data_IF_875138538235
#
_entry.id   IF_875138538235
#
_cell.length_a   1.000
_cell.length_b   1.000
_cell.length_c   1.000
_cell.angle_alpha   90.00
_cell.angle_beta   90.00
_cell.angle_gamma   90.00
#
_symmetry.space_group_name_H-M   'P 1'
#
loop_
_entity.id
_entity.type
_entity.pdbx_description
1 polymer ?
#
# COMPACT_ATOMS: atom_id res chain seq x y z
N UNK A 1 18.08 7.77 8.97
CA UNK A 1 16.91 8.39 8.99
C UNK A 1 17.21 8.58 7.56
N UNK A 2 16.00 7.56 6.36
CA UNK A 2 15.91 7.60 4.86
C UNK A 2 14.97 8.88 4.69
N UNK A 3 15.84 9.87 3.74
CA UNK A 3 15.13 11.00 3.44
C UNK A 3 14.44 11.08 2.22
N UNK A 4 13.18 11.92 2.80
CA UNK A 4 11.99 12.43 1.67
C UNK A 4 12.24 11.64 0.36
N UNK A 5 13.00 12.57 -0.20
CA UNK A 5 13.76 12.15 -1.83
C UNK A 5 14.04 10.60 -1.60
N UNK A 6 14.62 9.80 -0.65
CA UNK A 6 14.55 8.48 -0.89
C UNK A 6 13.63 7.79 -0.82
N UNK A 7 12.73 7.66 -0.20
CA UNK A 7 11.24 7.26 0.14
C UNK A 7 10.34 7.53 -1.38
N UNK A 8 10.59 8.32 -2.16
CA UNK A 8 10.00 9.09 -3.19
C UNK A 8 10.66 8.02 -4.60
N UNK A 9 12.04 7.81 -3.94
CA UNK A 9 12.99 7.29 -5.27
C UNK A 9 12.35 5.29 -5.32
N UNK A 10 12.20 4.99 -3.84
CA UNK A 10 12.08 3.90 -4.09
C UNK A 10 10.52 3.46 -4.65
N UNK A 11 9.21 4.65 -3.97
CA UNK A 11 8.18 4.14 -4.46
C UNK A 11 8.15 4.15 -6.13
N UNK A 12 9.52 5.20 -7.00
CA UNK A 12 8.72 5.31 -8.21
C UNK A 12 9.76 4.04 -8.94
N UNK A 13 10.91 3.12 -8.30
CA UNK A 13 10.81 2.06 -8.75
C UNK A 13 10.27 1.08 -8.66
N UNK A 14 9.20 0.79 -7.78
CA UNK A 14 8.05 -0.37 -7.21
C UNK A 14 7.05 0.09 -8.38
N UNK A 15 6.79 1.31 -8.27
CA UNK A 15 6.13 1.26 -9.68
C UNK A 15 5.71 0.89 -11.11
N UNK A 16 6.99 1.36 -11.78
CA UNK A 16 8.08 0.98 -12.55
C UNK A 16 7.57 -0.58 -12.69
N UNK A 17 8.11 -1.45 -11.29
CA UNK A 17 8.38 -2.85 -11.50
C UNK A 17 6.86 -3.59 -11.49
N UNK A 18 5.94 -2.67 -10.85
CA UNK A 18 4.47 -3.08 -10.89
C UNK A 18 3.83 -3.25 -12.19
N UNK A 19 4.20 -2.01 -12.56
CA UNK A 19 3.56 -1.36 -14.41
C UNK A 19 4.53 -2.37 -15.32
N UNK A 20 5.91 -2.90 -15.43
CA UNK A 20 6.02 -3.93 -15.84
C UNK A 20 5.78 -5.94 -15.45
N UNK A 21 5.50 -5.87 -14.19
CA UNK A 21 5.69 -7.17 -14.22
C UNK A 21 3.61 -6.96 -14.42
N UNK A 22 3.02 -6.89 -13.92
CA UNK A 22 1.98 -6.72 -13.69
C UNK A 22 0.31 -5.31 -14.48
N UNK A 23 1.22 -4.87 -15.09
CA UNK A 23 0.78 -3.76 -15.89
C UNK A 23 -0.17 -2.58 -14.95
N UNK A 24 -1.09 -1.73 -15.20
CA UNK A 24 -1.37 0.15 -14.99
C UNK A 24 -2.90 -0.77 -14.42
N UNK A 25 -3.33 -1.76 -15.02
CA UNK A 25 -4.78 -1.98 -14.21
C UNK A 25 -4.23 -3.42 -12.84
N UNK A 26 -3.68 -3.30 -12.50
CA UNK A 26 -3.32 -4.27 -11.51
C UNK A 26 -3.09 -3.71 -10.02
N UNK A 27 -4.37 -3.85 -9.30
CA UNK A 27 -4.11 -3.30 -8.02
C UNK A 27 -3.39 -3.10 -7.12
N UNK A 28 -1.92 -3.59 -7.56
CA UNK A 28 -0.66 -3.28 -6.82
C UNK A 28 -0.43 -1.74 -7.72
N UNK A 29 -0.07 -1.77 -8.64
CA UNK A 29 0.06 -0.56 -9.51
C UNK A 29 -0.74 0.94 -8.94
N UNK A 30 -2.10 0.24 -8.95
CA UNK A 30 -2.92 1.80 -7.85
C UNK A 30 -2.89 1.88 -6.63
N UNK A 31 -2.44 1.35 -5.98
CA UNK A 31 -2.28 1.55 -4.63
C UNK A 31 -0.90 2.16 -4.34
N UNK A 32 0.43 1.80 -5.23
CA UNK A 32 1.78 2.61 -5.37
C UNK A 32 1.36 3.84 -5.59
N UNK A 33 1.05 4.04 -6.82
CA UNK A 33 0.38 4.88 -7.13
C UNK A 33 -0.38 6.24 -6.22
N UNK A 34 -1.91 5.46 -5.51
CA UNK A 34 -2.54 6.05 -4.35
C UNK A 34 -1.33 6.50 -3.28
N UNK A 35 -0.43 5.67 -3.30
CA UNK A 35 0.73 6.16 -1.88
C UNK A 35 1.56 7.33 -2.37
N UNK A 36 1.95 7.41 -3.95
CA UNK A 36 3.05 8.96 -4.27
C UNK A 36 2.21 9.62 -4.15
N UNK A 37 0.92 9.33 -4.53
CA UNK A 37 0.20 10.80 -4.31
C UNK A 37 -0.31 11.00 -3.32
N UNK A 38 -0.38 10.94 -2.28
CA UNK A 38 -0.80 10.71 -0.78
C UNK A 38 0.78 11.38 -0.38
N UNK A 39 1.58 10.87 -0.41
CA UNK A 39 2.97 11.27 0.02
C UNK A 39 3.52 12.63 -1.00
N UNK A 40 3.10 13.12 -2.09
CA UNK A 40 3.15 14.35 -2.81
C UNK A 40 2.60 15.54 -2.31
N UNK A 41 0.86 14.93 -1.90
CA UNK A 41 0.10 15.81 -1.51
C UNK A 41 0.23 16.29 -0.20
N UNK A 42 0.87 14.91 0.70
CA UNK A 42 1.30 15.38 2.40
C UNK A 42 1.93 16.20 2.32
N UNK A 43 3.18 16.29 1.50
CA UNK A 43 4.34 17.25 1.18
C UNK A 43 3.98 18.96 1.04
N UNK A 44 2.84 18.63 0.30
CA UNK A 44 2.42 20.43 0.40
C UNK A 44 1.19 21.03 1.49
N UNK A 45 0.59 19.73 1.82
CA UNK A 45 -0.07 20.15 3.06
C UNK A 45 0.29 19.62 4.00
N UNK A 46 1.31 20.27 5.03
CA UNK A 46 1.85 20.33 5.87
C UNK A 46 1.11 19.71 7.13
N UNK A 47 0.93 18.31 7.72
CA UNK A 47 -0.18 18.49 8.66
C UNK A 47 -1.60 17.88 8.57
N UNK A 48 -1.83 17.05 8.07
CA UNK A 48 -3.53 16.63 7.86
C UNK A 48 -3.41 14.92 7.49
N UNK A 49 -4.21 14.32 8.76
CA UNK A 49 -4.60 13.09 9.10
C UNK A 49 -4.53 11.94 7.86
N UNK A 50 -4.32 10.70 8.47
CA UNK A 50 -4.69 9.64 8.59
C UNK A 50 -6.18 9.45 8.62
N UNK A 51 -7.09 9.07 7.30
CA UNK A 51 -8.35 9.16 7.41
C UNK A 51 -8.54 7.53 6.75
N UNK A 52 -7.92 6.53 7.88
CA UNK A 52 -8.46 4.91 7.29
C UNK A 52 -10.03 5.47 6.75
N UNK A 53 -10.00 4.83 5.43
CA UNK A 53 -11.40 4.94 5.07
C UNK A 53 -12.07 3.40 5.62
N UNK A 54 -12.56 3.30 6.56
CA UNK A 54 -13.26 2.36 7.17
C UNK A 54 -14.60 1.81 6.85
N UNK A 55 -14.68 1.06 5.58
CA UNK A 55 -16.00 0.70 4.84
C UNK A 55 -16.32 -0.49 6.36
N UNK A 56 -17.48 0.05 5.99
CA UNK A 56 -18.54 -0.73 7.37
C UNK A 56 -19.20 -1.58 6.55
N UNK A 57 -19.38 -2.60 6.84
CA UNK A 57 -20.32 -3.77 7.26
C UNK A 57 -20.26 -5.39 7.97
N UNK A 58 -20.65 -4.91 8.83
CA UNK A 58 -21.46 -6.13 9.60
C UNK A 58 -20.64 -7.06 10.46
N UNK A 59 -21.11 -6.74 11.95
CA UNK A 59 -21.30 -7.56 13.00
C UNK A 59 -19.76 -8.26 13.84
N UNK A 60 -20.23 -7.76 14.96
CA UNK A 60 -19.03 -8.30 15.78
C UNK A 60 -18.85 -9.70 16.01
N UNK A 61 -17.42 -9.96 16.30
CA UNK A 61 -16.77 -10.48 17.09
C UNK A 61 -15.51 -10.71 17.65
N UNK A 62 -15.05 -10.32 19.12
CA UNK A 62 -14.18 -10.43 19.63
C UNK A 62 -13.09 -11.55 19.32
N UNK A 63 -11.74 -11.53 18.59
CA UNK A 63 -11.12 -12.60 19.81
C UNK A 63 -9.47 -12.19 18.96
N UNK A 64 -8.73 -11.43 19.32
CA UNK A 64 -7.37 -11.57 20.21
C UNK A 64 -6.51 -12.05 19.35
N UNK A 65 -6.27 -12.34 18.29
CA UNK A 65 -4.37 -12.79 18.36
C UNK A 65 -3.90 -12.21 16.58
N UNK A 66 -2.95 -11.76 16.85
CA UNK A 66 -1.95 -11.20 15.68
C UNK A 66 -2.02 -11.70 14.63
N UNK A 67 -3.20 -11.29 13.44
CA UNK A 67 -3.11 -11.90 12.23
C UNK A 67 -1.96 -11.02 11.40
N UNK A 68 -0.78 -11.49 11.67
CA UNK A 68 -0.07 -10.56 10.31
C UNK A 68 -0.44 -10.30 9.57
N UNK A 69 -0.51 -9.61 8.25
CA UNK A 69 -0.88 -9.31 7.13
C UNK A 69 -0.27 -10.03 5.85
N UNK A 70 0.33 -10.72 6.23
CA UNK A 70 1.41 -11.89 5.62
C UNK A 70 0.59 -13.31 5.56
N UNK A 71 -0.09 -13.40 6.26
CA UNK A 71 -0.34 -14.91 6.89
C UNK A 71 -1.64 -15.26 4.87
N UNK A 72 -1.57 -14.75 3.88
CA UNK A 72 -2.31 -15.58 3.12
C UNK A 72 -1.74 -15.55 1.82
N UNK A 73 -0.27 -15.33 1.93
CA UNK A 73 0.93 -15.35 1.03
C UNK A 73 1.29 -17.02 1.02
N UNK A 74 0.76 -17.66 0.34
CA UNK A 74 0.80 -18.90 0.51
C UNK A 74 1.78 -18.94 -1.34
N UNK A 75 2.50 -19.34 -1.05
CA UNK A 75 3.43 -19.52 -2.82
C UNK A 75 2.72 -21.24 -3.08
N UNK A 76 2.28 -21.20 -3.97
CA UNK A 76 1.91 -22.64 -4.73
C UNK A 76 3.02 -22.75 -5.74
N UNK A 77 3.78 -23.35 -5.54
CA UNK A 77 4.46 -24.10 -6.57
C UNK A 77 3.69 -24.85 -7.51
N UNK A 78 3.56 -24.41 -8.93
CA UNK A 78 3.02 -25.67 -10.34
C UNK A 78 3.74 -26.51 -10.08
N UNK A 79 3.33 -27.49 -10.41
CA UNK A 79 4.01 -28.87 -10.98
C UNK A 79 3.23 -29.32 -12.26
#
# INVERSE_FOLDING_TARGET
MTTNAEMLRVLEINLRNAEATLGKDSTQYQDIMEVIEFYMSGLDAGQGQCRSKKSESAKDQELNSEKSPFANLVFRSKT
#
